data_IF_823298108057
#
_entry.id   IF_823298108057
#
_cell.length_a   1.000
_cell.length_b   1.000
_cell.length_c   1.000
_cell.angle_alpha   90.00
_cell.angle_beta   90.00
_cell.angle_gamma   90.00
#
_symmetry.space_group_name_H-M   'P 1'
#
loop_
_entity.id
_entity.type
_entity.pdbx_description
1 polymer ?
#
# COMPACT_ATOMS: atom_id res chain seq x y z
N UNK A 1 1.29 3.84 -4.71
CA UNK A 1 1.83 2.19 -3.72
C UNK A 1 1.13 1.91 -2.97
N UNK A 2 0.89 2.31 -2.17
CA UNK A 2 0.15 2.20 -0.76
C UNK A 2 -1.62 0.82 -1.33
N UNK A 3 -2.42 1.87 -1.52
CA UNK A 3 -3.22 0.82 -2.68
C UNK A 3 -2.87 0.10 -3.42
N UNK A 4 -1.94 -0.70 -4.45
CA UNK A 4 -1.44 -1.38 -5.36
C UNK A 4 -1.02 -2.27 -4.08
N UNK A 5 0.00 -2.55 -3.25
CA UNK A 5 0.21 -3.00 -2.12
C UNK A 5 -1.40 -4.17 -1.75
N UNK A 6 -2.58 -3.03 -1.44
CA UNK A 6 -3.75 -3.65 -0.98
C UNK A 6 -4.15 -4.24 -1.94
N UNK A 7 -4.40 -3.77 -3.34
CA UNK A 7 -4.84 -4.93 -4.35
C UNK A 7 -4.39 -5.75 -4.36
N UNK A 8 -2.68 -5.80 -4.55
CA UNK A 8 -2.00 -6.83 -5.17
C UNK A 8 -2.50 -8.53 -4.92
N UNK A 9 -3.57 -8.52 -3.58
CA UNK A 9 -3.47 -10.08 -2.92
C UNK A 9 -4.60 -10.28 -3.48
N UNK A 10 -5.59 -9.82 -4.01
CA UNK A 10 -7.11 -10.24 -4.93
C UNK A 10 -7.04 -10.82 -5.59
N UNK A 11 -6.12 -11.37 -6.36
CA UNK A 11 -6.11 -12.60 -7.75
C UNK A 11 -5.79 -13.96 -6.55
N UNK A 12 -5.19 -13.95 -5.20
CA UNK A 12 -4.43 -14.83 -4.69
C UNK A 12 -5.64 -15.55 -3.61
N UNK A 13 -6.56 -15.04 -3.55
CA UNK A 13 -7.56 -15.14 -2.64
C UNK A 13 -8.21 -16.50 -2.47
N UNK A 14 -8.46 -17.62 -3.72
CA UNK A 14 -8.55 -19.57 -3.74
C UNK A 14 -7.33 -19.61 -3.11
N UNK A 15 -6.38 -19.50 -3.24
CA UNK A 15 -5.00 -19.91 -2.65
C UNK A 15 -5.02 -19.64 -1.79
N UNK A 16 -4.90 -18.30 -0.75
CA UNK A 16 -5.22 -18.07 0.59
C UNK A 16 -6.29 -19.15 1.38
N UNK A 17 -7.23 -18.85 0.76
CA UNK A 17 -8.39 -19.86 1.37
C UNK A 17 -7.98 -20.93 1.85
N UNK A 18 -7.43 -22.10 0.56
CA UNK A 18 -6.49 -23.21 1.06
C UNK A 18 -5.67 -23.36 1.36
N UNK A 19 -4.69 -22.91 1.70
CA UNK A 19 -3.57 -22.47 3.05
C UNK A 19 -3.79 -22.36 4.07
N UNK A 20 -4.62 -21.40 3.88
CA UNK A 20 -5.35 -21.03 5.57
C UNK A 20 -6.02 -21.30 5.95
N UNK A 21 -6.85 -22.12 5.41
CA UNK A 21 -8.22 -23.39 6.03
C UNK A 21 -9.25 -22.22 6.62
N UNK A 22 -9.32 -20.95 5.81
CA UNK A 22 -10.17 -20.22 6.33
C UNK A 22 -11.47 -19.37 4.94
N UNK A 23 -12.57 -18.98 5.72
CA UNK A 23 -13.51 -18.42 4.48
C UNK A 23 -13.23 -17.36 3.71
N UNK A 24 -13.49 -17.10 2.63
CA UNK A 24 -13.38 -16.32 1.69
C UNK A 24 -13.14 -15.34 1.95
N UNK A 25 -14.09 -14.75 3.23
CA UNK A 25 -14.75 -13.31 3.88
C UNK A 25 -13.65 -12.74 4.51
N UNK A 26 -12.89 -13.96 5.38
CA UNK A 26 -11.78 -13.74 6.38
C UNK A 26 -10.80 -13.04 5.52
N UNK A 27 -10.29 -13.76 4.06
CA UNK A 27 -9.33 -13.14 3.33
C UNK A 27 -9.27 -11.98 2.76
N UNK A 28 -10.71 -11.91 2.65
CA UNK A 28 -10.84 -10.62 1.98
C UNK A 28 -10.96 -9.52 3.76
N UNK A 29 -11.45 -9.64 4.67
CA UNK A 29 -10.99 -8.87 5.94
C UNK A 29 -9.58 -8.11 5.68
N UNK A 30 -8.14 -9.46 5.22
CA UNK A 30 -7.39 -9.06 5.53
C UNK A 30 -6.45 -7.47 4.02
N UNK A 31 -7.41 -7.11 3.16
CA UNK A 31 -7.61 -6.27 2.03
C UNK A 31 -8.04 -5.09 3.32
N UNK A 32 -9.58 -5.16 3.72
CA UNK A 32 -10.09 -3.99 4.47
C UNK A 32 -9.71 -3.33 5.54
N UNK A 33 -8.90 -4.67 6.57
CA UNK A 33 -7.76 -4.46 7.19
C UNK A 33 -6.87 -2.95 7.30
N UNK A 34 -5.96 -3.35 5.89
CA UNK A 34 -5.18 -2.68 5.53
C UNK A 34 -5.51 -1.41 4.89
N UNK A 35 -6.83 -1.11 3.69
CA UNK A 35 -7.61 0.10 3.26
C UNK A 35 -8.03 1.03 4.77
N UNK A 36 -8.55 0.25 5.75
CA UNK A 36 -8.77 0.93 7.18
C UNK A 36 -7.61 1.74 7.90
N UNK A 37 -6.67 0.96 7.71
CA UNK A 37 -5.30 1.49 8.82
C UNK A 37 -4.92 2.62 7.36
N UNK A 38 -4.61 2.33 6.53
CA UNK A 38 -4.10 3.61 5.16
C UNK A 38 -5.45 4.77 5.14
N UNK A 39 -6.62 4.69 5.76
CA UNK A 39 -7.35 5.71 6.28
C UNK A 39 -7.23 7.07 7.01
N UNK A 40 -6.50 6.29 8.35
CA UNK A 40 -5.83 6.78 9.52
C UNK A 40 -4.86 7.25 9.19
N UNK A 41 -3.86 6.34 9.08
CA UNK A 41 -2.22 6.63 9.12
C UNK A 41 -2.03 8.60 8.49
N UNK A 42 -2.55 8.94 7.31
CA UNK A 42 -1.82 10.27 7.04
C UNK A 42 -2.35 11.31 8.02
N UNK A 43 -3.28 10.86 8.59
CA UNK A 43 -4.07 11.92 9.72
C UNK A 43 -2.29 12.29 10.39
N UNK A 44 -2.39 10.97 10.89
CA UNK A 44 -0.80 10.96 11.79
C UNK A 44 0.29 11.19 11.81
N UNK A 45 0.45 11.08 10.30
CA UNK A 45 2.08 10.95 9.06
C UNK A 45 2.29 12.97 8.77
N UNK A 46 0.69 13.50 8.69
CA UNK A 46 1.45 14.94 8.87
C UNK A 46 2.14 16.08 9.25
N UNK A 47 1.90 15.80 11.10
CA UNK A 47 2.51 16.45 11.81
C UNK A 47 3.97 15.97 12.11
N UNK A 48 3.97 14.72 11.89
CA UNK A 48 5.33 14.03 11.36
C UNK A 48 6.00 14.61 10.69
N UNK A 49 5.57 14.81 9.70
CA UNK A 49 6.25 14.82 8.14
C UNK A 49 6.59 16.45 8.48
N UNK A 50 6.03 17.12 9.10
CA UNK A 50 6.75 18.93 9.27
C UNK A 50 7.38 19.02 10.29
N UNK A 51 7.85 18.24 11.38
CA UNK A 51 8.73 18.53 12.16
C UNK A 51 10.29 17.63 11.69
N UNK A 52 10.44 16.42 11.30
CA UNK A 52 10.95 15.44 11.01
C UNK A 52 11.86 15.39 9.53
N UNK A 53 12.64 15.65 9.08
CA UNK A 53 13.43 15.63 7.30
C UNK A 53 12.10 15.04 6.94
N UNK A 54 11.48 15.06 5.80
CA UNK A 54 10.64 14.14 5.01
C UNK A 54 11.00 13.11 4.15
N UNK A 55 12.76 13.07 3.82
CA UNK A 55 13.20 11.81 3.71
C UNK A 55 13.84 10.67 4.35
N UNK A 56 14.17 11.39 5.55
CA UNK A 56 14.55 10.63 6.49
C UNK A 56 12.87 9.38 7.11
N UNK A 57 12.10 10.17 6.90
CA UNK A 57 10.82 9.38 7.64
C UNK A 57 10.16 8.98 6.45
N UNK A 58 10.41 8.67 5.17
CA UNK A 58 10.06 7.99 4.24
C UNK A 58 11.06 6.89 4.39
N UNK A 59 12.05 7.05 4.18
CA UNK A 59 13.29 5.62 3.80
C UNK A 59 13.36 4.70 5.55
N UNK A 60 12.94 5.84 6.91
CA UNK A 60 12.66 4.63 7.90
C UNK A 60 11.24 3.58 7.68
N UNK A 61 10.06 4.24 6.90
CA UNK A 61 8.73 3.51 7.34
C UNK A 61 9.13 2.65 5.62
N UNK A 62 9.47 3.01 4.69
CA UNK A 62 9.79 2.37 3.63
C UNK A 62 10.89 0.58 4.11
N UNK A 63 11.38 0.98 5.14
CA UNK A 63 12.66 -0.47 5.27
C UNK A 63 11.44 -1.26 6.29
N UNK A 64 10.49 -0.36 7.36
CA UNK A 64 9.89 -1.05 8.16
C UNK A 64 8.46 -2.23 7.20
N UNK A 65 8.21 -1.24 6.31
CA UNK A 65 7.25 -1.83 5.40
C UNK A 65 8.28 -3.32 4.27
N UNK A 66 9.45 -3.00 3.86
CA UNK A 66 9.74 -4.10 3.21
C UNK A 66 9.76 -4.88 4.47
N UNK A 67 10.24 -4.87 5.49
CA UNK A 67 10.30 -6.09 6.74
C UNK A 67 8.91 -7.18 6.56
N UNK A 68 7.82 -5.59 6.82
CA UNK A 68 6.30 -6.49 7.04
C UNK A 68 5.83 -7.07 5.38
N UNK A 69 6.34 -7.22 4.18
CA UNK A 69 5.83 -7.83 2.98
C UNK A 69 6.97 -8.83 3.30
N UNK A 70 8.37 -9.03 3.51
CA UNK A 70 8.98 -10.26 3.72
C UNK A 70 8.30 -11.20 4.99
N UNK A 71 7.90 -10.42 6.10
CA UNK A 71 6.79 -11.34 6.94
C UNK A 71 5.58 -12.06 6.94
N UNK A 72 4.73 -11.31 5.75
CA UNK A 72 3.41 -11.76 4.89
C UNK A 72 4.08 -12.68 4.26
N UNK A 73 5.57 -12.83 3.86
CA UNK A 73 5.84 -13.82 2.07
C UNK A 73 6.33 -15.23 3.59
N UNK A 74 6.26 -15.31 4.99
CA UNK A 74 7.22 -16.45 5.35
C UNK A 74 5.82 -16.93 7.05
N UNK A 75 4.48 -16.31 6.40
CA UNK A 75 3.13 -16.09 7.53
C UNK A 75 2.77 -17.13 6.96
N UNK A 76 2.24 -18.35 7.50
CA UNK A 76 1.93 -19.97 7.45
C UNK A 76 0.08 -19.57 8.29
N UNK A 77 -0.08 -18.33 9.08
CA UNK A 77 -1.09 -18.28 10.10
C UNK A 77 -2.03 -16.85 9.46
N UNK A 78 -3.40 -16.93 10.05
CA UNK A 78 -4.05 -15.78 9.26
C UNK A 78 -3.60 -14.58 10.67
N UNK A 79 -4.24 -15.01 11.89
CA UNK A 79 -3.63 -13.47 12.29
C UNK A 79 -1.90 -12.92 12.47
N UNK A 80 -0.80 -13.77 11.74
CA UNK A 80 0.24 -13.08 11.64
C UNK A 80 0.24 -12.62 10.56
N UNK A 81 -0.31 -13.01 9.24
CA UNK A 81 -0.71 -12.06 7.94
C UNK A 81 -1.31 -10.93 8.18
N UNK A 82 -2.36 -10.57 9.18
CA UNK A 82 -2.81 -9.66 9.45
C UNK A 82 -2.29 -8.70 10.02
N UNK A 83 -1.64 -8.73 11.10
CA UNK A 83 -0.55 -8.25 11.64
C UNK A 83 0.20 -7.17 10.67
N UNK A 84 1.15 -7.87 9.90
CA UNK A 84 2.18 -7.76 9.05
C UNK A 84 1.96 -6.58 8.37
N UNK A 85 0.32 -7.29 7.56
CA UNK A 85 -0.57 -5.93 6.82
C UNK A 85 -0.84 -5.14 7.46
N UNK A 86 -1.14 -4.75 8.64
CA UNK A 86 -1.24 -3.73 9.78
C UNK A 86 -0.12 -2.78 9.62
N UNK A 87 0.93 -3.27 9.74
CA UNK A 87 2.27 -2.83 10.12
C UNK A 87 2.51 -2.20 8.41
N UNK A 88 2.90 -3.24 7.34
CA UNK A 88 2.49 -2.39 6.11
C UNK A 88 2.15 -1.11 6.09
N UNK A 89 0.47 -1.31 6.35
CA UNK A 89 -0.26 -0.31 5.89
C UNK A 89 -0.25 1.11 6.37
N UNK A 90 0.19 0.73 7.67
CA UNK A 90 0.67 1.73 8.28
C UNK A 90 1.71 2.88 7.66
N UNK A 91 2.89 2.34 7.97
CA UNK A 91 4.19 2.56 7.02
C UNK A 91 4.45 2.98 6.05
N UNK A 92 3.62 3.02 4.83
CA UNK A 92 3.55 2.72 3.86
C UNK A 92 2.58 3.97 3.30
N UNK A 93 1.71 4.46 4.38
CA UNK A 93 1.20 5.70 4.15
C UNK A 93 1.13 6.69 3.47
N UNK A 94 2.94 7.25 3.66
CA UNK A 94 3.57 8.84 3.01
C UNK A 94 3.79 8.46 1.91
N UNK A 95 4.10 7.51 1.24
CA UNK A 95 3.83 7.48 -0.34
C UNK A 95 2.63 7.33 -0.97
N UNK A 96 1.73 7.61 -0.64
CA UNK A 96 0.36 7.88 -0.89
C UNK A 96 0.07 9.15 -1.13
N UNK A 97 1.10 9.92 -1.49
CA UNK A 97 0.61 11.45 -1.82
C UNK A 97 1.12 11.13 -3.01
N UNK A 98 1.41 10.48 -3.86
CA UNK A 98 1.65 10.18 -5.68
C UNK A 98 0.13 9.78 -5.31
N UNK A 99 -0.55 10.59 -5.78
CA UNK A 99 -2.28 10.09 -6.43
C UNK A 99 -2.19 9.68 -7.19
N UNK A 100 -1.51 9.50 -8.18
CA UNK A 100 -1.53 8.99 -9.84
C UNK A 100 -1.61 7.59 -9.71
N UNK A 101 -0.40 7.39 -8.41
CA UNK A 101 0.10 5.68 -8.76
C UNK A 101 -1.00 5.13 -7.70
N UNK A 102 -1.95 5.86 -6.72
CA UNK A 102 -3.29 5.22 -6.13
C UNK A 102 -4.02 4.74 -7.03
N UNK A 103 -4.64 5.84 -8.48
CA UNK A 103 -5.80 5.23 -8.83
C UNK A 103 -5.19 4.17 -10.30
N UNK A 104 -4.31 4.44 -10.79
CA UNK A 104 -3.53 3.21 -11.91
C UNK A 104 -3.16 1.67 -11.40
N UNK A 105 -3.06 2.16 -9.77
CA UNK A 105 -2.53 0.90 -9.03
C UNK A 105 -3.13 -0.68 -8.67
N UNK A 106 -4.83 0.69 -8.47
CA UNK A 106 -5.61 -0.65 -8.03
C UNK A 106 -5.98 -1.73 -9.14
N UNK A 107 -6.30 -0.98 -10.65
CA UNK A 107 -6.94 -2.06 -11.63
C UNK A 107 -5.08 -2.89 -12.06
N UNK A 108 -4.05 -2.22 -12.31
CA UNK A 108 -2.62 -2.95 -12.62
C UNK A 108 -2.14 -3.69 -11.57
N UNK A 109 -2.93 -3.74 -10.43
CA UNK A 109 -2.23 -4.90 -9.26
C UNK A 109 -2.93 -6.56 -9.31
N UNK A 110 -4.08 -6.51 -9.63
CA UNK A 110 -4.68 -7.67 -9.90
C UNK A 110 -4.21 -8.31 -11.17
N UNK A 111 -3.89 -7.22 -12.18
CA UNK A 111 -3.62 -7.66 -13.59
C UNK A 111 -2.19 -8.48 -13.20
N UNK A 112 -1.52 -7.43 -12.81
CA UNK A 112 0.29 -7.95 -13.13
C UNK A 112 0.07 -9.40 -11.84
N UNK A 113 -0.11 -9.08 -10.39
CA UNK A 113 0.06 -10.24 -9.56
C UNK A 113 -0.59 -11.89 -10.00
N UNK A 114 -1.98 -11.33 -11.04
CA UNK A 114 -2.54 -12.20 -11.30
C UNK A 114 -1.86 -13.59 -11.89
N UNK A 115 -0.76 -12.98 -12.92
CA UNK A 115 -0.04 -13.65 -13.60
C UNK A 115 0.94 -13.80 -12.90
N UNK A 116 1.77 -13.33 -11.67
CA UNK A 116 2.38 -13.92 -10.44
C UNK A 116 2.31 -14.99 -9.83
N UNK A 117 0.97 -15.12 -9.20
CA UNK A 117 0.21 -15.63 -8.28
C UNK A 117 0.05 -17.25 -9.11
N UNK A 118 -0.03 -17.11 -10.76
CA UNK A 118 -0.58 -18.18 -11.29
C UNK A 118 0.67 -19.01 -11.35
N UNK A 119 1.87 -18.55 -11.73
CA UNK A 119 3.45 -18.54 -11.71
C UNK A 119 4.36 -19.81 -10.72
N UNK A 120 3.67 -18.80 -9.46
CA UNK A 120 4.96 -18.85 -8.46
C UNK A 120 3.76 -18.86 -7.28
N UNK A 121 2.58 -18.78 -7.53
CA UNK A 121 1.50 -19.03 -6.46
C UNK A 121 1.71 -17.70 -5.21
N UNK A 122 1.27 -17.37 -3.95
CA UNK A 122 0.74 -15.99 -3.03
C UNK A 122 2.05 -15.97 -2.51
N UNK A 123 3.22 -16.42 -2.32
CA UNK A 123 3.98 -16.11 -1.62
C UNK A 123 4.66 -15.31 -2.57
N UNK A 124 5.30 -15.41 -3.77
CA UNK A 124 5.75 -14.35 -4.99
C UNK A 124 4.73 -13.41 -5.11
N UNK A 125 3.64 -12.96 -4.98
CA UNK A 125 2.96 -11.89 -4.50
C UNK A 125 4.10 -10.98 -3.53
N UNK A 126 4.14 -11.05 -2.51
CA UNK A 126 4.96 -10.87 -1.39
C UNK A 126 6.27 -10.38 -1.84
N UNK A 127 6.96 -11.51 -2.29
CA UNK A 127 8.25 -11.17 -2.92
C UNK A 127 8.62 -9.83 -3.92
N UNK A 128 7.96 -10.19 -5.15
CA UNK A 128 7.85 -8.91 -5.72
C UNK A 128 7.43 -7.42 -5.01
N UNK A 129 6.30 -7.76 -4.29
CA UNK A 129 5.65 -6.02 -3.56
C UNK A 129 7.15 -6.11 -2.59
N UNK A 130 8.07 -6.66 -1.71
CA UNK A 130 9.51 -6.44 -1.39
C UNK A 130 10.25 -5.71 -1.71
N UNK A 131 10.61 -6.42 -2.95
CA UNK A 131 11.37 -5.65 -4.89
C UNK A 131 10.86 -5.01 -5.10
N UNK A 132 10.10 -4.20 -4.90
CA UNK A 132 9.12 -3.57 -5.72
C UNK A 132 9.44 -2.21 -4.25
N UNK A 133 8.93 -2.32 -3.23
CA UNK A 133 9.36 -1.32 -2.08
C UNK A 133 10.68 -0.98 -1.60
N UNK A 134 11.78 -1.98 -1.83
CA UNK A 134 13.21 -1.91 -2.08
C UNK A 134 13.41 -1.03 -3.67
N UNK A 135 13.15 -1.10 -4.10
CA UNK A 135 13.35 0.10 -5.21
C UNK A 135 13.10 1.09 -5.32
N UNK A 136 12.02 1.73 -4.74
CA UNK A 136 11.56 3.31 -4.10
C UNK A 136 12.61 3.41 -2.63
N UNK A 137 13.16 2.45 -1.81
CA UNK A 137 14.10 2.70 -1.44
C UNK A 137 15.55 3.60 -1.71
N UNK A 138 15.83 2.67 -3.17
CA UNK A 138 17.11 3.02 -3.79
C UNK A 138 17.13 4.06 -4.40
N UNK A 139 15.37 4.56 -5.37
CA UNK A 139 15.46 5.50 -5.59
C UNK A 139 15.67 6.88 -5.23
N UNK A 140 16.15 7.52 -5.81
CA UNK A 140 16.59 9.13 -5.35
C UNK A 140 15.27 9.77 -5.57
N UNK A 141 15.06 10.33 -4.55
CA UNK A 141 13.64 11.38 -4.30
C UNK A 141 13.12 12.28 -5.10
N UNK A 142 12.25 12.23 -6.16
CA UNK A 142 12.55 13.10 -7.21
C UNK A 142 11.87 14.69 -7.18
N UNK A 143 12.40 15.32 -6.01
CA UNK A 143 12.17 17.28 -5.78
C UNK A 143 13.00 17.31 -6.21
N UNK A 144 12.25 18.39 -7.55
CA UNK A 144 12.99 19.37 -8.22
C UNK A 144 13.13 20.39 -7.27
N UNK A 145 14.18 21.24 -6.85
CA UNK A 145 15.01 22.12 -5.74
C UNK A 145 14.48 23.32 -6.98
N UNK A 146 13.59 23.84 -7.20
CA UNK A 146 13.35 24.97 -8.06
C UNK A 146 14.02 26.36 -7.02
N UNK A 147 15.66 26.56 -7.66
CA UNK A 147 15.70 27.86 -6.74
C UNK A 147 17.01 27.68 -6.46
N UNK A 148 18.30 26.67 -6.48
CA UNK A 148 19.52 27.16 -6.21
C UNK A 148 20.33 27.07 -6.99
N UNK A 149 20.99 28.17 -7.47
CA UNK A 149 21.83 28.37 -8.28
C UNK A 149 23.33 27.64 -8.20
N UNK A 150 23.77 27.18 -9.29
CA UNK A 150 24.76 26.23 -9.00
C UNK A 150 25.88 26.41 -8.24
N UNK A 151 26.52 25.96 -6.66
CA UNK A 151 27.70 25.69 -6.61
C UNK A 151 28.30 24.51 -6.08
N UNK A 152 29.05 24.18 -7.73
CA UNK A 152 29.53 23.02 -7.44
C UNK A 152 30.11 22.40 -5.93
N UNK A 153 30.47 21.25 -6.03
CA UNK A 153 30.50 19.91 -5.20
C UNK A 153 29.60 18.90 -4.60
N UNK A 154 30.10 17.72 -4.60
CA UNK A 154 28.69 16.91 -4.07
C UNK A 154 27.75 17.01 -3.36
N UNK A 155 26.48 17.40 -4.50
CA UNK A 155 25.01 17.72 -4.44
C UNK A 155 24.47 16.16 -4.01
N UNK A 156 25.16 14.98 -4.59
CA UNK A 156 24.19 13.55 -4.48
C UNK A 156 24.62 13.30 -3.45
N UNK A 157 25.79 13.19 -2.24
CA UNK A 157 25.90 13.13 -1.04
C UNK A 157 24.93 13.22 -0.06
N UNK A 158 25.34 15.31 -0.55
CA UNK A 158 24.63 16.06 0.67
C UNK A 158 22.76 15.82 0.55
N UNK A 159 22.77 15.11 -0.50
CA UNK A 159 20.90 15.07 -0.54
C UNK A 159 20.23 14.40 -0.29
N UNK A 160 21.42 12.98 0.19
CA UNK A 160 21.21 11.51 0.66
C UNK A 160 21.20 11.68 2.40
N UNK A 161 22.43 12.44 2.82
CA UNK A 161 22.90 12.59 4.38
C UNK A 161 22.28 13.33 5.07
N UNK A 162 21.40 14.92 4.85
CA UNK A 162 20.67 15.85 5.41
C UNK A 162 19.61 15.36 6.32
N UNK A 163 20.12 14.47 7.78
CA UNK A 163 19.00 13.95 8.44
C UNK A 163 18.85 15.24 9.68
N UNK A 164 18.84 16.63 9.06
CA UNK A 164 18.18 17.60 9.75
C UNK A 164 16.54 17.97 10.40
N UNK A 165 16.22 18.14 11.47
CA UNK A 165 15.04 18.65 12.09
C UNK A 165 15.22 19.57 11.41
N UNK A 166 13.46 19.73 10.94
CA UNK A 166 13.34 21.10 9.69
C UNK A 166 12.20 21.88 10.52
N UNK A 167 11.94 21.75 11.22
CA UNK A 167 11.63 22.56 12.50
C UNK A 167 11.69 22.72 13.68
N UNK A 168 12.05 23.66 14.84
CA UNK A 168 12.42 23.64 15.96
C UNK A 168 10.90 23.55 17.15
N UNK A 169 9.54 23.80 16.25
CA UNK A 169 8.89 24.24 17.33
C UNK A 169 8.51 22.55 17.80
N UNK A 170 8.02 23.05 18.98
CA UNK A 170 7.35 21.13 19.41
C UNK A 170 6.03 21.05 19.60
N UNK A 171 5.77 19.51 18.95
CA UNK A 171 4.43 19.39 18.46
C UNK A 171 3.79 19.66 19.18
N UNK A 172 2.46 20.36 18.76
CA UNK A 172 1.23 20.43 19.90
C UNK A 172 0.13 19.75 19.91
N UNK A 173 -1.05 19.43 20.29
CA UNK A 173 -1.58 18.70 20.02
C UNK A 173 -2.64 19.21 19.29
N UNK A 174 -2.53 20.32 19.11
CA UNK A 174 -3.11 21.44 18.35
C UNK A 174 -3.12 20.99 17.12
N UNK A 175 -1.82 21.17 16.64
CA UNK A 175 -1.58 20.77 14.71
C UNK A 175 -2.43 19.21 14.43
N UNK A 176 -2.43 18.10 15.59
CA UNK A 176 -3.15 17.21 15.39
C UNK A 176 -4.97 17.48 14.99
N UNK A 177 -5.39 18.34 15.79
CA UNK A 177 -6.90 18.59 15.38
C UNK A 177 -7.45 19.92 14.57
N UNK A 178 -5.92 20.20 14.05
CA UNK A 178 -6.50 21.98 13.38
C UNK A 178 -6.68 21.40 11.76
N UNK A 179 -6.64 20.00 11.14
CA UNK A 179 -6.87 19.23 9.94
C UNK A 179 -8.34 19.02 10.27
N UNK A 180 -9.13 18.43 11.48
CA UNK A 180 -10.54 18.51 11.37
C UNK A 180 -11.23 19.51 11.59
N UNK A 181 -10.76 20.82 11.79
CA UNK A 181 -11.34 21.77 11.54
C UNK A 181 -11.31 22.57 10.34
N UNK A 182 -10.81 22.06 9.37
CA UNK A 182 -11.09 22.37 7.93
C UNK A 182 -12.59 21.95 7.22
N UNK A 183 -13.04 20.96 8.36
CA UNK A 183 -14.26 20.32 7.88
C UNK A 183 -15.73 20.94 8.08
N UNK A 184 -15.49 21.95 8.70
CA UNK A 184 -16.42 23.38 8.66
C UNK A 184 -16.74 23.93 7.26
N UNK A 185 -15.53 23.78 6.31
CA UNK A 185 -15.29 24.46 5.15
C UNK A 185 -15.55 23.79 4.22
N UNK A 186 -16.94 23.51 3.46
CA UNK A 186 -17.68 22.54 2.12
C UNK A 186 -16.55 22.37 0.88
N UNK A 187 -16.46 23.99 0.61
CA UNK A 187 -15.44 24.13 -0.73
C UNK A 187 -14.08 23.27 -0.24
N UNK A 188 -13.52 22.59 0.96
CA UNK A 188 -12.82 21.75 0.72
C UNK A 188 -12.74 20.63 0.96
N UNK A 189 -14.06 20.15 1.44
CA UNK A 189 -14.73 18.96 2.06
C UNK A 189 -14.99 18.54 0.80
N UNK A 190 -16.04 18.70 -0.37
CA UNK A 190 -16.54 18.65 -1.46
C UNK A 190 -15.90 18.02 -2.56
N UNK A 191 -14.54 18.40 -3.12
CA UNK A 191 -13.77 18.23 -3.79
C UNK A 191 -13.27 16.35 -3.10
N UNK A 192 -12.62 16.25 -1.90
CA UNK A 192 -12.18 15.04 -1.26
C UNK A 192 -13.32 13.91 -1.61
N UNK A 193 -14.57 14.16 -0.94
CA UNK A 193 -15.60 13.39 -0.89
C UNK A 193 -16.33 12.86 -1.70
N UNK A 194 -15.83 13.84 -3.02
CA UNK A 194 -16.57 13.43 -4.43
C UNK A 194 -15.65 12.55 -4.90
N UNK A 195 -13.96 12.48 -4.91
CA UNK A 195 -13.06 11.99 -5.15
C UNK A 195 -13.39 10.68 -4.02
N UNK A 196 -13.31 10.22 -2.86
CA UNK A 196 -13.37 9.15 -2.51
C UNK A 196 -15.18 8.23 -2.75
N UNK A 197 -15.73 8.71 -3.27
CA UNK A 197 -16.94 8.42 -4.17
C UNK A 197 -16.79 7.47 -4.99
N UNK A 198 -16.28 8.16 -5.74
CA UNK A 198 -15.58 7.43 -7.40
C UNK A 198 -14.84 6.87 -7.37
N UNK A 199 -13.40 7.14 -6.40
CA UNK A 199 -12.63 5.96 -6.11
C UNK A 199 -13.24 4.47 -5.39
N UNK A 200 -14.18 4.67 -4.78
CA UNK A 200 -14.33 3.50 -3.94
C UNK A 200 -15.43 2.75 -5.08
N UNK A 201 -16.69 3.60 -5.83
CA UNK A 201 -17.65 2.74 -6.32
C UNK A 201 -17.00 2.53 -7.86
N UNK A 202 -15.99 3.22 -8.59
CA UNK A 202 -15.59 3.24 -9.61
C UNK A 202 -14.37 2.38 -9.90
N UNK A 203 -13.25 1.85 -8.67
CA UNK A 203 -12.49 1.57 -9.12
C UNK A 203 -12.70 0.42 -7.41
N UNK A 204 -12.93 0.22 -6.46
CA UNK A 204 -12.32 -0.53 -5.50
C UNK A 204 -13.57 -1.50 -5.28
N UNK A 205 -14.70 -1.06 -5.70
CA UNK A 205 -15.79 -1.85 -5.45
C UNK A 205 -15.48 -3.21 -6.75
N UNK A 206 -15.47 -2.48 -7.95
CA UNK A 206 -15.20 -3.57 -8.65
C UNK A 206 -14.17 -4.40 -8.76
N UNK A 207 -13.12 -4.13 -8.05
CA UNK A 207 -12.12 -5.02 -8.15
C UNK A 207 -12.29 -5.73 -6.69
N UNK A 208 -13.04 -5.52 -5.99
CA UNK A 208 -13.31 -6.21 -5.08
C UNK A 208 -14.37 -7.71 -5.44
N UNK A 209 -15.45 -7.31 -6.12
CA UNK A 209 -16.89 -7.75 -6.26
C UNK A 209 -16.53 -9.01 -7.23
N UNK A 210 -16.01 -8.52 -8.48
CA UNK A 210 -15.75 -9.52 -9.37
C UNK A 210 -15.43 -10.24 -9.49
N UNK A 211 -14.00 -10.79 -8.57
CA UNK A 211 -14.03 -11.90 -7.94
C UNK A 211 -14.87 -13.03 -6.95
N UNK A 212 -15.52 -12.12 -6.50
CA UNK A 212 -16.46 -13.02 -5.47
C UNK A 212 -17.87 -13.52 -6.37
N UNK A 213 -17.96 -12.05 -6.99
CA UNK A 213 -19.30 -12.87 -8.22
C UNK A 213 -18.85 -13.64 -9.09
N UNK A 214 -17.57 -13.78 -9.50
CA UNK A 214 -17.36 -14.54 -10.74
C UNK A 214 -17.03 -16.06 -9.81
N UNK A 215 -16.63 -15.94 -8.59
CA UNK A 215 -16.83 -17.56 -7.49
C UNK A 215 -18.03 -17.91 -7.39
N UNK A 216 -18.95 -17.01 -7.03
CA UNK A 216 -20.28 -17.79 -7.36
C UNK A 216 -20.67 -18.33 -8.18
N UNK A 217 -20.77 -17.48 -9.65
CA UNK A 217 -21.48 -17.96 -10.59
C UNK A 217 -20.67 -18.46 -11.65
N UNK A 218 -19.34 -19.00 -11.32
CA UNK A 218 -18.53 -20.10 -12.24
C UNK A 218 -18.16 -21.08 -11.72
N UNK A 219 -18.54 -21.10 -10.20
CA UNK A 219 -18.22 -22.64 -9.54
C UNK A 219 -16.57 -23.11 -9.88
N UNK A 220 -15.31 -22.78 -8.91
CA UNK A 220 -14.35 -23.11 -9.00
C UNK A 220 -13.74 -23.63 -10.30
N UNK A 221 -12.57 -22.40 -10.93
CA UNK A 221 -12.29 -22.67 -12.05
C UNK A 221 -11.46 -24.23 -11.85
N UNK A 222 -11.53 -25.23 -12.90
CA UNK A 222 -10.95 -26.70 -12.47
C UNK A 222 -9.24 -26.53 -12.55
N UNK A 223 -9.17 -26.54 -11.25
CA UNK A 223 -7.29 -26.62 -11.10
C UNK A 223 -6.38 -27.64 -12.15
N UNK A 224 -6.32 -26.51 -12.92
CA UNK A 224 -5.49 -27.35 -14.60
C UNK A 224 -5.51 -28.47 -15.20
N UNK A 225 -5.25 -28.89 -17.01
CA UNK A 225 -5.22 -29.95 -17.36
C UNK A 225 -4.24 -30.98 -16.72
N UNK A 226 -5.19 -32.24 -16.70
CA UNK A 226 -4.79 -33.53 -17.60
C UNK A 226 -3.37 -34.22 -16.32
N UNK A 227 -3.77 -34.67 -15.38
CA UNK A 227 -3.01 -36.55 -15.66
C UNK A 227 -3.83 -37.53 -15.32
N UNK A 228 -4.34 -37.36 -16.69
CA UNK A 228 -4.81 -38.71 -17.16
C UNK A 228 -3.53 -39.57 -17.69
N UNK A 229 -3.20 -40.24 -17.27
CA UNK A 229 -2.40 -41.46 -17.67
C UNK A 229 -2.78 -42.65 -16.38
N UNK A 230 -3.53 -43.58 -17.43
CA UNK A 230 -3.48 -44.66 -17.53
C UNK A 230 -2.43 -45.85 -16.98
N UNK A 231 -2.32 -46.87 -16.26
CA UNK A 231 -2.08 -48.39 -16.12
C UNK A 231 -3.06 -48.23 -15.21
#
# INVERSE_FOLDING_TARGET
>A
MATFIAAAIIPAFPELVEDLGVSLQQVAYLTTLQIAILAIAPAIHRPFANTFSRRAMFLVFLLVSLVGNIGCAKSSSYAAMAICRAIVAFFISPAAALTLMSILGVPLAPLIMGFIAAAGGYHWIYWTLAILVAYFFFGPETRYIRGVNETQGSSSKKQYLNFGRIDPRPLSLNDFIHPFGLWRKMSVVLPPVAHAMVFLFGNTLIAVEIPHLFGEKFGSIPSSPASSSSI
#
